data_IF_989643854328
#
_entry.id   IF_989643854328
#
_cell.length_a   1.000
_cell.length_b   1.000
_cell.length_c   1.000
_cell.angle_alpha   90.00
_cell.angle_beta   90.00
_cell.angle_gamma   90.00
#
_symmetry.space_group_name_H-M   'P 1'
#
loop_
_entity.id
_entity.type
_entity.pdbx_description
1 polymer ?
#
# COMPACT_ATOMS: atom_id res chain seq x y z
N UNK A 1 -12.00 105.97 57.10
CA UNK A 1 -13.04 104.96 57.62
C UNK A 1 -12.75 104.31 55.83
N UNK A 2 -13.24 102.51 55.62
CA UNK A 2 -13.41 102.24 54.23
C UNK A 2 -12.22 101.69 53.95
N UNK A 3 -11.84 100.84 53.79
CA UNK A 3 -10.82 99.86 53.40
C UNK A 3 -10.73 98.51 52.70
N UNK A 4 -11.17 98.67 51.12
CA UNK A 4 -11.50 97.55 50.71
C UNK A 4 -10.29 96.31 50.83
N UNK A 5 -10.34 94.93 51.17
CA UNK A 5 -9.52 93.69 50.99
C UNK A 5 -10.43 93.17 49.69
N UNK A 6 -9.39 92.77 49.07
CA UNK A 6 -9.16 91.57 47.92
C UNK A 6 -8.89 90.36 48.13
N UNK A 7 -9.30 89.28 48.18
CA UNK A 7 -8.33 87.79 48.24
C UNK A 7 -7.95 87.56 46.90
N UNK A 8 -6.39 87.33 46.83
CA UNK A 8 -5.45 86.40 45.87
C UNK A 8 -5.34 85.27 46.42
N UNK A 9 -6.07 84.46 45.27
CA UNK A 9 -5.95 82.65 45.48
C UNK A 9 -4.53 82.13 45.17
N UNK A 10 -4.44 80.87 45.94
CA UNK A 10 -2.80 80.38 45.70
C UNK A 10 -3.18 79.66 44.23
N UNK A 11 -2.25 79.36 43.21
CA UNK A 11 -2.28 78.42 42.51
C UNK A 11 -1.13 77.59 42.68
N UNK A 12 -1.48 76.62 42.79
CA UNK A 12 -0.49 75.09 42.41
C UNK A 12 -0.53 74.84 41.07
N UNK A 13 0.89 75.19 40.32
CA UNK A 13 1.09 74.10 39.19
C UNK A 13 1.30 73.29 39.24
N UNK A 14 0.79 71.94 38.49
CA UNK A 14 1.58 70.65 38.88
C UNK A 14 1.53 70.50 36.88
N UNK A 15 3.35 69.70 36.92
CA UNK A 15 3.70 69.51 35.74
C UNK A 15 3.02 68.51 35.37
N UNK A 16 2.61 68.06 34.05
CA UNK A 16 1.87 66.86 33.52
C UNK A 16 2.98 66.68 32.47
N UNK A 17 4.45 66.11 32.79
CA UNK A 17 4.95 65.09 32.02
C UNK A 17 3.63 64.26 31.06
N UNK A 18 3.93 64.27 29.14
CA UNK A 18 2.81 63.47 28.40
C UNK A 18 4.09 62.38 28.62
N UNK A 19 3.48 61.07 28.92
CA UNK A 19 3.71 59.98 28.18
C UNK A 19 3.37 59.59 27.02
N UNK A 20 4.09 59.97 26.25
CA UNK A 20 3.95 59.15 24.57
C UNK A 20 3.86 57.89 24.50
N UNK A 21 2.66 57.01 24.58
CA UNK A 21 2.11 55.65 24.71
C UNK A 21 2.69 55.50 22.78
N UNK A 22 3.62 54.82 23.02
CA UNK A 22 4.40 54.11 21.20
C UNK A 22 3.16 53.26 20.70
N UNK A 23 2.87 53.39 19.48
CA UNK A 23 1.58 52.34 19.09
C UNK A 23 2.32 51.62 18.99
N UNK A 24 2.09 50.03 19.23
CA UNK A 24 2.76 48.82 19.19
C UNK A 24 2.57 48.14 17.31
N UNK A 25 3.64 47.98 16.92
CA UNK A 25 3.53 47.52 15.18
C UNK A 25 2.67 46.34 14.78
N UNK A 26 1.46 46.20 15.36
CA UNK A 26 0.46 45.14 14.99
C UNK A 26 0.28 45.13 13.91
N UNK A 27 0.54 46.26 12.77
CA UNK A 27 0.09 45.97 11.58
C UNK A 27 1.44 45.57 10.18
N UNK A 28 2.59 45.54 10.76
CA UNK A 28 4.11 45.28 10.32
C UNK A 28 4.18 43.42 10.26
N UNK A 29 3.46 43.11 11.90
CA UNK A 29 3.57 41.91 12.33
C UNK A 29 2.50 41.00 11.46
N UNK A 30 0.70 41.98 11.60
CA UNK A 30 -0.15 40.57 10.82
C UNK A 30 0.51 40.89 9.47
N UNK A 31 1.34 41.49 8.69
CA UNK A 31 1.81 41.43 7.35
C UNK A 31 2.75 40.36 7.00
N UNK A 32 3.72 40.18 7.79
CA UNK A 32 4.94 39.26 8.17
C UNK A 32 3.83 38.43 8.31
N UNK A 33 3.19 37.42 9.17
CA UNK A 33 2.64 36.65 9.20
C UNK A 33 1.80 36.15 7.70
N UNK A 34 0.75 37.23 7.50
CA UNK A 34 -0.13 36.77 6.08
C UNK A 34 1.36 36.34 4.95
N UNK A 35 2.11 36.70 5.11
CA UNK A 35 3.08 36.70 4.01
C UNK A 35 3.83 35.23 3.90
N UNK A 36 4.08 34.54 5.38
CA UNK A 36 4.31 33.25 5.82
C UNK A 36 3.55 32.58 5.49
N UNK A 37 2.16 32.92 6.01
CA UNK A 37 1.56 31.57 5.35
C UNK A 37 1.26 31.31 4.13
N UNK A 38 0.78 32.29 3.10
CA UNK A 38 1.42 32.33 1.38
C UNK A 38 2.15 31.24 1.32
N UNK A 39 3.52 31.95 1.89
CA UNK A 39 5.01 31.41 1.01
C UNK A 39 4.59 29.79 0.90
N UNK A 40 4.20 29.05 2.63
CA UNK A 40 3.99 28.37 2.73
C UNK A 40 2.74 27.17 1.98
N UNK A 41 1.49 27.53 2.01
CA UNK A 41 0.47 27.21 0.92
C UNK A 41 0.86 27.12 -0.40
N UNK A 42 1.99 28.15 -1.00
CA UNK A 42 2.37 27.74 -2.23
C UNK A 42 3.60 26.59 -2.49
N UNK A 43 3.81 26.61 -1.25
CA UNK A 43 5.06 25.16 -0.93
C UNK A 43 3.76 23.91 -1.22
N UNK A 44 3.10 23.97 -0.52
CA UNK A 44 1.81 22.63 -0.11
C UNK A 44 1.51 21.83 -1.48
N UNK A 45 0.87 23.34 -1.76
CA UNK A 45 0.52 23.17 -3.66
C UNK A 45 1.31 22.58 -3.99
N UNK A 46 2.77 23.18 -4.41
CA UNK A 46 3.58 22.64 -5.22
C UNK A 46 3.87 21.10 -5.15
N UNK A 47 3.96 20.72 -3.93
CA UNK A 47 4.43 19.47 -3.39
C UNK A 47 3.66 18.46 -3.93
N UNK A 48 1.88 19.02 -3.83
CA UNK A 48 0.81 18.05 -4.45
C UNK A 48 0.75 18.47 -6.13
N UNK A 49 1.56 19.00 -6.07
CA UNK A 49 1.14 19.26 -8.11
C UNK A 49 0.01 20.23 -8.66
N UNK A 50 -0.48 20.79 -7.38
CA UNK A 50 -1.66 21.94 -7.61
C UNK A 50 -1.11 23.10 -7.85
N UNK A 51 -2.11 24.01 -8.38
CA UNK A 51 -2.33 25.44 -8.41
C UNK A 51 -2.54 26.07 -7.04
N UNK A 52 -1.81 27.20 -6.93
CA UNK A 52 -2.45 27.86 -5.56
C UNK A 52 -3.89 28.18 -5.25
N UNK A 53 -5.04 28.18 -6.49
CA UNK A 53 -6.25 28.35 -6.49
C UNK A 53 -6.75 26.75 -5.91
N UNK A 54 -5.91 25.25 -6.51
CA UNK A 54 -6.35 24.79 -5.73
C UNK A 54 -6.19 23.76 -4.40
N UNK A 55 -5.25 24.31 -4.16
CA UNK A 55 -4.71 24.24 -2.84
C UNK A 55 -5.80 25.10 -1.65
N UNK A 56 -6.39 26.52 -2.27
CA UNK A 56 -7.13 27.09 -1.53
C UNK A 56 -8.84 26.47 -1.75
N UNK A 57 -9.39 26.01 -2.58
CA UNK A 57 -10.38 25.70 -2.75
C UNK A 57 -10.06 24.40 -1.73
N UNK A 58 -9.41 23.42 -1.68
CA UNK A 58 -9.15 22.00 -0.83
C UNK A 58 -9.04 22.44 0.48
N UNK A 59 -8.57 23.57 0.72
CA UNK A 59 -8.73 24.39 2.61
C UNK A 59 -10.17 24.51 2.86
N UNK A 60 -11.32 25.13 1.75
CA UNK A 60 -12.69 25.24 1.84
C UNK A 60 -13.54 24.20 1.94
N UNK A 61 -13.30 22.81 1.43
CA UNK A 61 -13.63 22.07 1.07
C UNK A 61 -13.01 21.02 2.40
N UNK A 62 -12.17 21.59 3.01
CA UNK A 62 -11.87 20.61 4.69
C UNK A 62 -12.01 21.36 5.84
N UNK A 63 -12.66 22.71 5.71
CA UNK A 63 -13.21 23.93 6.51
C UNK A 63 -14.76 22.95 6.26
N UNK A 64 -15.36 22.70 5.29
CA UNK A 64 -16.80 22.24 5.62
C UNK A 64 -16.83 20.58 5.68
N UNK A 65 -18.17 20.14 5.55
CA UNK A 65 -18.82 18.91 5.40
C UNK A 65 -17.87 18.19 5.12
N UNK A 66 -16.94 18.26 4.25
CA UNK A 66 -16.09 16.87 3.79
C UNK A 66 -15.27 16.38 4.77
N UNK A 67 -14.64 17.73 5.61
CA UNK A 67 -13.74 17.57 6.75
C UNK A 67 -14.48 17.24 7.81
N UNK A 68 -15.47 17.39 8.36
CA UNK A 68 -15.92 16.87 9.20
C UNK A 68 -15.87 15.02 8.72
N UNK A 69 -16.55 14.66 8.16
CA UNK A 69 -16.79 13.55 7.37
C UNK A 69 -15.87 12.70 7.45
N UNK A 70 -14.75 13.19 6.79
CA UNK A 70 -13.11 12.59 6.75
C UNK A 70 -12.05 13.27 7.11
N UNK A 71 -11.83 13.65 8.16
CA UNK A 71 -10.44 14.07 8.61
C UNK A 71 -9.35 14.22 8.11
N UNK A 72 -8.47 14.90 7.72
CA UNK A 72 -7.00 14.75 7.27
C UNK A 72 -6.84 13.87 5.95
N UNK A 73 -8.46 13.92 5.05
CA UNK A 73 -8.16 13.37 3.85
C UNK A 73 -7.09 14.86 3.07
N UNK A 74 -6.53 13.06 2.32
CA UNK A 74 -5.11 14.19 1.54
C UNK A 74 -5.73 15.20 0.19
N UNK A 75 -5.14 16.26 -0.38
CA UNK A 75 -5.85 16.82 -1.10
C UNK A 75 -6.55 16.70 -2.35
N UNK A 76 -5.16 15.75 -3.09
CA UNK A 76 -5.98 15.22 -4.27
C UNK A 76 -7.13 13.97 -4.18
N UNK A 77 -7.40 13.91 -3.40
CA UNK A 77 -8.35 12.83 -2.82
C UNK A 77 -9.24 13.47 -2.63
N UNK A 78 -9.20 14.76 -1.72
CA UNK A 78 -10.72 15.25 -1.26
C UNK A 78 -11.51 16.68 -2.65
N UNK A 79 -9.91 16.69 -3.23
CA UNK A 79 -10.45 17.58 -5.15
C UNK A 79 -10.63 17.04 -5.65
N UNK A 80 -10.61 15.62 -5.98
CA UNK A 80 -11.04 14.42 -6.82
C UNK A 80 -12.59 13.77 -6.34
N UNK A 81 -13.16 13.95 -5.28
CA UNK A 81 -14.29 13.42 -4.77
C UNK A 81 -15.19 14.67 -4.81
N UNK A 82 -14.94 15.79 -4.82
CA UNK A 82 -15.18 17.03 -4.92
C UNK A 82 -15.41 17.75 -6.49
N UNK A 83 -14.77 17.00 -6.96
CA UNK A 83 -14.64 17.77 -8.65
C UNK A 83 -15.86 18.06 -9.41
N UNK A 84 -15.74 19.32 -10.08
CA UNK A 84 -16.88 19.71 -10.71
C UNK A 84 -16.96 19.12 -12.04
N UNK A 85 -16.05 18.27 -12.63
CA UNK A 85 -16.01 17.80 -14.14
C UNK A 85 -15.24 16.55 -13.99
N UNK A 86 -15.33 15.67 -14.77
CA UNK A 86 -14.62 14.85 -15.33
C UNK A 86 -13.48 14.81 -15.65
N UNK A 87 -13.34 15.95 -16.30
CA UNK A 87 -11.73 16.05 -16.60
C UNK A 87 -10.79 16.70 -15.67
N UNK A 88 -11.63 17.63 -14.45
CA UNK A 88 -11.20 17.80 -13.28
C UNK A 88 -10.72 17.03 -12.62
N UNK A 89 -11.70 15.49 -12.29
CA UNK A 89 -11.54 14.33 -11.53
C UNK A 89 -10.55 13.47 -12.08
N UNK A 90 -10.43 13.26 -13.50
CA UNK A 90 -9.15 12.35 -14.27
C UNK A 90 -8.21 13.31 -13.87
N UNK A 91 -7.81 14.48 -13.68
CA UNK A 91 -6.44 15.48 -13.42
C UNK A 91 -6.46 15.26 -12.30
N UNK A 92 -7.26 14.95 -11.63
CA UNK A 92 -6.63 14.73 -10.02
C UNK A 92 -6.60 13.03 -9.55
N UNK A 93 -7.03 11.81 -10.33
CA UNK A 93 -6.62 10.71 -9.97
C UNK A 93 -5.23 10.87 -10.72
N UNK A 94 -5.00 11.07 -11.79
CA UNK A 94 -3.63 10.80 -12.82
C UNK A 94 -2.56 11.58 -11.55
N UNK A 95 -2.78 12.99 -10.79
CA UNK A 95 -1.80 13.35 -9.83
C UNK A 95 -1.74 12.37 -8.75
N UNK A 96 -2.68 11.90 -8.59
CA UNK A 96 -2.65 10.92 -7.12
C UNK A 96 -1.97 9.68 -7.15
N UNK A 97 -1.89 9.29 -8.87
CA UNK A 97 -1.46 7.91 -9.15
C UNK A 97 0.30 8.32 -8.82
N UNK A 98 0.78 9.71 -9.72
CA UNK A 98 2.11 9.84 -9.79
C UNK A 98 2.67 10.12 -8.33
N UNK A 99 1.78 10.78 -7.65
CA UNK A 99 1.77 11.18 -6.05
C UNK A 99 2.39 9.59 -5.15
N UNK A 100 1.72 9.13 -5.52
CA UNK A 100 1.77 7.17 -4.84
C UNK A 100 2.67 6.67 -5.42
N UNK A 101 3.25 6.73 -7.20
CA UNK A 101 4.43 5.96 -7.31
C UNK A 101 5.63 6.10 -6.61
N UNK A 102 5.77 8.14 -6.76
CA UNK A 102 6.87 8.33 -5.98
C UNK A 102 7.45 8.21 -4.72
N UNK A 103 5.81 7.84 -3.75
CA UNK A 103 6.08 7.76 -2.71
C UNK A 103 6.44 5.74 -2.44
N UNK A 104 6.00 5.22 -3.57
CA UNK A 104 6.14 4.03 -3.22
C UNK A 104 7.61 3.57 -3.90
N UNK A 105 8.29 4.27 -4.47
CA UNK A 105 9.86 4.30 -5.24
C UNK A 105 10.41 4.84 -3.69
N UNK A 106 9.96 5.65 -3.13
CA UNK A 106 10.92 6.11 -1.86
C UNK A 106 10.44 5.02 -0.15
N UNK A 107 9.63 4.65 -0.41
CA UNK A 107 9.59 3.57 0.39
C UNK A 107 10.53 2.07 0.15
N UNK A 108 10.89 1.60 -1.06
CA UNK A 108 11.65 0.82 -1.82
C UNK A 108 12.77 0.84 -1.41
N UNK A 109 13.09 2.40 -1.80
CA UNK A 109 14.34 2.85 -1.49
C UNK A 109 14.72 2.57 -0.44
N UNK A 110 13.96 2.82 0.99
CA UNK A 110 14.02 2.92 2.45
C UNK A 110 14.23 1.99 3.16
N UNK A 111 13.09 0.64 2.01
CA UNK A 111 13.06 -0.66 2.17
C UNK A 111 14.67 -1.59 2.37
N UNK A 112 15.04 -1.04 1.35
CA UNK A 112 16.51 -1.59 1.10
C UNK A 112 17.65 -1.45 1.65
N UNK A 113 17.52 -0.17 2.10
CA UNK A 113 18.44 0.39 2.86
C UNK A 113 18.29 -0.18 4.59
N UNK A 114 17.08 -0.10 4.92
CA UNK A 114 16.67 -1.02 6.05
C UNK A 114 17.13 -2.62 6.13
N UNK A 115 16.58 -3.21 5.23
CA UNK A 115 17.85 -5.03 5.19
C UNK A 115 19.01 -4.55 4.61
N UNK A 116 19.69 -4.29 4.36
CA UNK A 116 21.33 -3.76 4.52
C UNK A 116 21.40 -3.71 5.95
N UNK A 117 20.73 -2.50 6.98
CA UNK A 117 21.39 -2.56 7.73
C UNK A 117 20.77 -3.63 8.60
N UNK A 118 19.78 -4.08 8.30
CA UNK A 118 19.44 -6.06 9.22
C UNK A 118 20.30 -6.22 8.74
N UNK A 119 20.84 -6.69 7.87
CA UNK A 119 22.19 -7.95 8.14
C UNK A 119 23.22 -7.87 8.68
N UNK A 120 23.66 -5.86 8.47
CA UNK A 120 25.22 -5.87 9.09
C UNK A 120 24.40 -5.66 10.82
N UNK A 121 23.34 -5.29 11.57
CA UNK A 121 23.55 -4.79 13.10
C UNK A 121 22.67 -6.73 13.77
N UNK A 122 22.05 -7.31 13.14
CA UNK A 122 21.06 -8.76 13.08
C UNK A 122 22.56 -9.96 12.66
N UNK A 123 23.31 -10.41 11.99
CA UNK A 123 23.75 -10.99 11.86
C UNK A 123 23.14 -12.77 12.33
N UNK A 124 22.80 -13.53 11.30
CA UNK A 124 22.34 -15.01 11.84
C UNK A 124 20.88 -15.01 12.26
N UNK A 125 20.27 -13.63 12.77
CA UNK A 125 18.66 -13.24 13.03
C UNK A 125 18.00 -13.49 11.92
N UNK A 126 16.73 -14.64 11.69
CA UNK A 126 15.93 -14.86 10.66
C UNK A 126 15.12 -13.55 10.61
N UNK A 127 14.80 -12.86 9.95
CA UNK A 127 13.75 -12.34 9.12
C UNK A 127 12.50 -12.44 9.67
N UNK A 128 12.52 -13.73 9.18
CA UNK A 128 11.03 -14.58 8.65
C UNK A 128 11.35 -15.60 9.08
N UNK A 129 10.51 -16.31 10.26
CA UNK A 129 11.01 -17.62 10.09
C UNK A 129 9.32 -18.68 9.49
N UNK A 130 9.58 -18.83 7.65
CA UNK A 130 8.89 -19.30 7.25
C UNK A 130 8.19 -20.60 7.56
N UNK A 131 9.08 -21.31 8.30
CA UNK A 131 8.47 -23.08 9.02
C UNK A 131 6.92 -22.64 10.12
N UNK A 132 7.46 -21.49 10.53
CA UNK A 132 6.28 -20.37 12.00
C UNK A 132 5.35 -19.87 10.81
N UNK A 133 5.68 -19.16 9.87
CA UNK A 133 4.48 -18.86 8.75
C UNK A 133 3.67 -20.24 7.84
N UNK A 134 4.55 -21.42 7.67
CA UNK A 134 4.44 -22.40 6.81
C UNK A 134 3.26 -23.13 7.87
N UNK A 135 3.10 -23.13 9.37
CA UNK A 135 2.35 -23.96 9.94
C UNK A 135 0.88 -22.63 10.53
N UNK A 136 1.02 -21.72 10.11
CA UNK A 136 -0.07 -20.84 10.83
C UNK A 136 -0.78 -20.86 9.37
N UNK A 137 -0.20 -21.54 7.99
CA UNK A 137 -0.77 -21.41 6.51
C UNK A 137 -0.96 -20.73 5.81
N UNK A 138 -0.18 -19.30 6.22
CA UNK A 138 -0.68 -18.42 5.41
C UNK A 138 0.55 -18.19 4.03
N UNK A 139 1.46 -18.82 4.04
CA UNK A 139 2.53 -18.52 3.22
C UNK A 139 2.59 -19.72 2.08
N UNK A 140 1.26 -20.78 1.82
CA UNK A 140 1.17 -21.62 0.49
C UNK A 140 1.43 -21.34 -0.90
N UNK A 141 1.21 -19.80 -0.53
CA UNK A 141 1.07 -19.66 -2.49
C UNK A 141 2.29 -18.14 -2.50
N UNK A 142 3.58 -18.46 -1.99
CA UNK A 142 4.64 -18.64 -2.00
C UNK A 142 5.60 -19.87 -3.29
N UNK A 143 5.79 -19.58 -3.87
CA UNK A 143 6.58 -20.23 -4.92
C UNK A 143 7.64 -21.20 -4.40
N UNK A 144 7.57 -21.35 -3.35
CA UNK A 144 7.95 -22.07 -2.66
C UNK A 144 7.06 -23.41 -2.49
N UNK A 145 7.42 -24.86 -3.32
CA UNK A 145 7.21 -26.09 -2.74
C UNK A 145 7.06 -26.81 -1.34
N UNK A 146 5.96 -27.32 -0.86
CA UNK A 146 6.21 -28.25 0.42
C UNK A 146 7.20 -29.00 0.16
N UNK A 147 7.93 -29.21 -0.75
CA UNK A 147 8.65 -30.48 -0.79
C UNK A 147 7.85 -31.40 -1.24
N UNK A 148 6.91 -31.14 -1.60
CA UNK A 148 5.98 -32.25 -2.38
C UNK A 148 6.44 -32.38 -3.92
N UNK A 149 6.18 -33.50 -4.25
CA UNK A 149 5.64 -33.48 -5.73
C UNK A 149 4.88 -32.90 -6.25
N UNK A 150 5.15 -32.30 -7.51
CA UNK A 150 3.94 -31.05 -8.12
C UNK A 150 3.83 -32.11 -9.38
N UNK A 151 2.46 -31.93 -10.09
CA UNK A 151 2.89 -32.47 -11.18
C UNK A 151 1.72 -32.01 -12.02
N UNK A 152 2.02 -31.00 -13.17
CA UNK A 152 1.34 -30.75 -14.52
C UNK A 152 0.83 -31.36 -15.35
N UNK A 153 -0.58 -31.17 -15.71
CA UNK A 153 -1.13 -31.90 -16.25
C UNK A 153 -1.90 -31.22 -17.01
N UNK A 154 -2.63 -31.93 -18.20
CA UNK A 154 -3.85 -31.36 -19.15
C UNK A 154 -4.51 -31.91 -19.33
N UNK A 155 -6.03 -31.63 -19.53
CA UNK A 155 -6.86 -32.49 -20.31
C UNK A 155 -7.10 -33.15 -21.39
N UNK A 156 -7.24 -34.24 -21.92
CA UNK A 156 -7.32 -34.81 -23.06
C UNK A 156 -5.87 -35.64 -23.41
N UNK A 157 -4.91 -36.06 -22.13
CA UNK A 157 -3.66 -36.05 -22.29
C UNK A 157 -3.23 -37.38 -21.11
N UNK A 158 -3.39 -38.48 -22.43
CA UNK A 158 -3.43 -39.79 -21.90
C UNK A 158 -1.94 -40.17 -20.93
N UNK A 159 -0.68 -39.61 -20.99
CA UNK A 159 0.03 -39.93 -20.30
C UNK A 159 0.34 -39.40 -19.24
N UNK A 160 -0.77 -38.07 -18.95
CA UNK A 160 -0.97 -37.34 -17.90
C UNK A 160 -1.78 -38.39 -16.79
N UNK A 161 -2.81 -39.02 -17.25
CA UNK A 161 -3.83 -39.75 -16.32
C UNK A 161 -2.53 -40.81 -15.54
N UNK A 162 -2.32 -41.36 -16.46
CA UNK A 162 -1.40 -42.27 -16.08
C UNK A 162 -0.18 -41.68 -15.21
N UNK A 163 0.46 -40.64 -14.82
CA UNK A 163 1.31 -40.32 -14.17
C UNK A 163 0.81 -40.15 -12.84
N UNK A 164 -0.32 -39.41 -13.09
CA UNK A 164 -1.23 -39.52 -11.64
C UNK A 164 -2.15 -40.92 -11.22
N UNK A 165 -2.22 -41.68 -11.81
CA UNK A 165 -2.63 -42.82 -11.21
C UNK A 165 -0.78 -43.90 -10.51
N UNK A 166 0.13 -43.65 -11.10
CA UNK A 166 1.31 -44.15 -10.93
C UNK A 166 1.34 -43.35 -9.66
N UNK A 167 1.77 -42.17 -9.50
CA UNK A 167 1.96 -41.25 -8.36
C UNK A 167 0.42 -41.69 -7.00
N UNK A 168 -0.48 -41.66 -7.31
CA UNK A 168 -1.50 -42.34 -6.23
C UNK A 168 -1.31 -43.70 -6.25
N UNK A 169 -0.89 -44.43 -6.98
CA UNK A 169 -0.57 -46.20 -6.59
C UNK A 169 0.97 -46.10 -5.51
N UNK A 170 1.81 -45.06 -5.51
CA UNK A 170 3.35 -45.20 -5.07
C UNK A 170 2.70 -44.54 -3.52
N UNK A 171 1.38 -43.68 -2.99
CA UNK A 171 1.16 -43.69 -1.69
C UNK A 171 1.52 -42.13 -1.07
N UNK A 172 2.86 -41.87 -2.29
CA UNK A 172 3.22 -40.66 -1.89
C UNK A 172 2.48 -39.04 -1.64
N UNK A 173 2.82 -38.38 -0.96
CA UNK A 173 1.50 -37.05 -1.01
C UNK A 173 2.33 -36.32 -2.35
N UNK A 174 1.12 -35.68 -3.50
CA UNK A 174 1.61 -34.99 -4.48
C UNK A 174 0.54 -33.96 -4.62
N UNK A 175 0.53 -32.81 -5.57
CA UNK A 175 0.15 -31.35 -5.77
C UNK A 175 -0.08 -31.49 -7.16
N UNK A 176 -1.95 -31.73 -7.77
CA UNK A 176 -2.14 -32.08 -8.75
C UNK A 176 -1.91 -30.50 -9.71
N UNK A 177 -1.29 -29.63 -10.65
CA UNK A 177 -1.61 -28.43 -11.48
C UNK A 177 -1.96 -28.56 -13.19
N UNK A 178 -3.38 -28.22 -12.83
CA UNK A 178 -3.94 -28.51 -14.34
C UNK A 178 -3.84 -27.11 -15.06
N UNK A 179 -3.17 -27.44 -16.12
CA UNK A 179 -2.82 -26.58 -16.98
C UNK A 179 -3.83 -26.31 -18.07
N UNK A 180 -4.36 -24.81 -18.06
CA UNK A 180 -5.67 -24.65 -19.36
C UNK A 180 -6.73 -24.92 -18.82
N UNK A 181 -6.98 -24.68 -17.66
CA UNK A 181 -8.22 -25.03 -17.04
C UNK A 181 -9.15 -23.88 -17.02
N UNK A 182 -8.76 -22.88 -17.12
CA UNK A 182 -8.85 -21.48 -17.20
C UNK A 182 -9.85 -21.18 -15.80
N UNK A 183 -9.35 -21.20 -14.74
CA UNK A 183 -10.23 -21.66 -13.34
C UNK A 183 -11.60 -21.96 -13.31
N UNK A 184 -11.89 -22.70 -13.79
CA UNK A 184 -13.44 -23.85 -14.23
C UNK A 184 -12.73 -25.49 -13.36
N UNK A 185 -13.21 -25.14 -12.13
CA UNK A 185 -13.02 -25.79 -11.19
C UNK A 185 -14.23 -27.47 -11.69
N UNK A 186 -15.22 -27.13 -12.47
CA UNK A 186 -15.70 -28.09 -12.54
C UNK A 186 -15.04 -29.30 -13.61
N UNK A 187 -14.60 -28.68 -14.65
CA UNK A 187 -12.81 -29.50 -15.72
C UNK A 187 -12.57 -30.21 -14.80
N UNK A 188 -11.89 -29.59 -13.86
CA UNK A 188 -10.67 -30.71 -12.79
C UNK A 188 -11.62 -31.41 -11.90
N UNK A 189 -12.48 -30.85 -11.36
CA UNK A 189 -13.41 -32.34 -11.09
C UNK A 189 -13.92 -33.41 -11.45
N UNK A 190 -13.86 -33.36 -12.69
CA UNK A 190 -14.44 -34.24 -13.94
C UNK A 190 -13.14 -34.74 -13.95
N UNK A 191 -12.62 -34.27 -14.73
CA UNK A 191 -11.29 -34.76 -14.50
C UNK A 191 -10.21 -35.88 -13.58
N UNK A 192 -10.73 -35.20 -12.34
CA UNK A 192 -10.44 -36.19 -11.24
C UNK A 192 -11.07 -37.26 -11.14
N UNK A 193 -12.37 -37.28 -11.38
CA UNK A 193 -13.20 -38.70 -11.22
C UNK A 193 -13.05 -39.41 -12.40
N UNK A 194 -13.16 -39.23 -14.10
CA UNK A 194 -12.68 -40.14 -14.58
C UNK A 194 -10.95 -40.47 -14.98
N UNK A 195 -9.91 -40.41 -13.92
CA UNK A 195 -8.18 -40.80 -13.55
C UNK A 195 -8.59 -41.33 -12.59
N UNK A 196 -9.77 -41.26 -11.76
CA UNK A 196 -10.17 -42.17 -10.35
C UNK A 196 -8.79 -41.70 -9.37
N UNK A 197 -8.84 -40.50 -9.15
CA UNK A 197 -8.17 -39.79 -8.17
C UNK A 197 -9.41 -40.43 -7.07
N UNK A 198 -8.85 -40.84 -5.72
CA UNK A 198 -9.55 -40.87 -4.71
C UNK A 198 -10.06 -39.79 -3.93
N UNK A 199 -10.95 -39.79 -3.90
CA UNK A 199 -11.92 -38.10 -2.51
C UNK A 199 -11.71 -38.28 -1.98
N UNK A 200 -11.05 -39.21 -0.66
CA UNK A 200 -10.73 -39.59 0.20
C UNK A 200 -8.71 -38.99 0.65
N UNK A 201 -8.32 -38.95 -0.45
CA UNK A 201 -6.72 -38.74 -0.68
C UNK A 201 -6.77 -37.33 -1.17
N UNK A 202 -8.02 -37.02 -1.63
CA UNK A 202 -8.08 -35.35 -1.89
C UNK A 202 -8.53 -34.58 -0.48
N UNK A 203 -9.70 -35.12 0.36
CA UNK A 203 -10.63 -34.94 1.59
C UNK A 203 -9.08 -34.58 3.01
N UNK A 204 -8.50 -35.91 2.99
CA UNK A 204 -6.91 -35.82 3.45
C UNK A 204 -5.77 -34.91 3.23
N UNK A 205 -5.76 -34.04 1.90
CA UNK A 205 -5.04 -33.17 1.39
C UNK A 205 -3.40 -34.11 1.30
N UNK A 206 -3.72 -35.56 0.84
CA UNK A 206 -2.68 -36.37 0.32
C UNK A 206 -2.26 -36.15 -0.94
N UNK A 207 -3.33 -36.02 -1.99
CA UNK A 207 -3.58 -35.28 -2.99
C UNK A 207 -3.91 -33.85 -3.43
N UNK A 208 -3.74 -33.29 -3.80
CA UNK A 208 -4.24 -32.03 -3.47
C UNK A 208 -4.70 -31.78 -5.35
N UNK A 209 -5.82 -30.89 -5.94
CA UNK A 209 -6.45 -30.03 -6.84
C UNK A 209 -6.48 -28.79 -7.23
N UNK A 210 -5.25 -28.65 -8.16
CA UNK A 210 -4.87 -27.10 -7.76
C UNK A 210 -5.48 -26.50 -9.84
N UNK A 211 -5.48 -25.11 -10.00
CA UNK A 211 -5.25 -24.56 -11.44
C UNK A 211 -4.20 -24.32 -11.15
N UNK A 212 -3.00 -24.47 -12.41
CA UNK A 212 -1.94 -23.87 -12.85
C UNK A 212 -1.90 -22.75 -12.57
N UNK A 213 -2.53 -21.46 -13.46
CA UNK A 213 -2.72 -20.71 -13.37
C UNK A 213 -1.30 -19.61 -13.78
N UNK A 214 -0.80 -20.52 -14.52
CA UNK A 214 0.59 -19.73 -15.44
C UNK A 214 2.04 -20.63 -14.22
N UNK A 215 1.49 -21.17 -13.58
CA UNK A 215 2.92 -21.72 -12.72
C UNK A 215 3.56 -22.75 -13.75
N UNK A 216 3.51 -23.55 -14.38
CA UNK A 216 4.36 -24.15 -15.14
C UNK A 216 4.83 -23.60 -16.19
N UNK A 217 4.61 -22.23 -17.05
CA UNK A 217 5.06 -21.16 -17.72
C UNK A 217 6.41 -20.61 -16.81
N UNK A 218 5.90 -20.54 -15.63
CA UNK A 218 7.23 -19.43 -14.57
C UNK A 218 7.68 -20.34 -14.02
N UNK A 219 7.96 -21.80 -13.98
CA UNK A 219 9.18 -22.64 -13.95
C UNK A 219 10.07 -22.92 -14.60
N UNK A 220 9.99 -22.03 -16.13
CA UNK A 220 10.75 -22.49 -17.45
C UNK A 220 11.37 -23.81 -17.38
N UNK A 221 10.68 -24.96 -17.39
CA UNK A 221 11.32 -26.20 -17.20
C UNK A 221 10.95 -26.38 -18.69
N UNK A 222 12.17 -27.05 -19.28
CA UNK A 222 11.95 -28.30 -20.58
C UNK A 222 10.97 -29.23 -21.01
N UNK A 223 10.37 -29.44 -21.75
CA UNK A 223 9.33 -30.99 -22.12
C UNK A 223 8.21 -30.64 -21.98
N UNK A 224 7.68 -31.69 -22.27
CA UNK A 224 5.87 -31.10 -22.79
C UNK A 224 5.03 -31.99 -21.59
N UNK A 225 4.17 -31.79 -21.18
CA UNK A 225 3.15 -33.11 -19.99
C UNK A 225 3.00 -33.92 -20.53
N UNK A 226 2.92 -34.56 -19.24
CA UNK A 226 3.02 -34.63 -17.91
C UNK A 226 4.08 -34.22 -17.66
N UNK A 227 4.81 -32.66 -16.51
CA UNK A 227 5.60 -32.58 -16.19
C UNK A 227 5.36 -32.81 -14.60
N UNK A 228 6.44 -33.60 -13.50
CA UNK A 228 6.40 -34.37 -12.61
C UNK A 228 7.91 -33.82 -11.93
N UNK A 229 7.52 -32.37 -11.22
CA UNK A 229 8.55 -31.69 -10.38
C UNK A 229 8.74 -32.05 -9.40
N UNK A 230 9.87 -31.52 -8.68
CA UNK A 230 10.40 -31.54 -7.02
C UNK A 230 11.02 -30.02 -7.01
N UNK A 231 11.09 -29.46 -5.69
CA UNK A 231 12.26 -28.65 -5.39
C UNK A 231 12.93 -29.50 -4.19
N UNK A 232 13.96 -29.19 -4.75
CA UNK A 232 15.52 -29.98 -4.26
C UNK A 232 16.29 -28.33 -4.22
N UNK A 233 16.53 -28.51 -2.42
CA UNK A 233 17.42 -27.28 -3.18
C UNK A 233 17.14 -26.19 -2.69
N UNK A 234 15.93 -25.35 -2.91
CA UNK A 234 15.17 -24.43 -3.22
C UNK A 234 15.16 -24.48 -5.16
N UNK A 235 15.59 -25.43 -5.84
CA UNK A 235 15.34 -25.27 -7.35
C UNK A 235 14.57 -26.39 -7.68
N UNK A 236 13.58 -25.84 -8.87
CA UNK A 236 12.46 -26.60 -9.06
C UNK A 236 13.46 -27.43 -10.16
N UNK A 237 13.23 -28.95 -10.12
CA UNK A 237 14.07 -30.19 -11.03
C UNK A 237 12.77 -31.13 -11.28
N UNK A 238 13.19 -31.13 -12.86
CA UNK A 238 11.99 -32.53 -13.18
C UNK A 238 12.02 -33.82 -12.58
N UNK A 239 11.26 -34.52 -12.68
CA UNK A 239 11.93 -35.57 -11.83
C UNK A 239 11.90 -37.19 -12.95
N UNK A 240 12.52 -37.74 -13.18
CA UNK A 240 12.54 -39.01 -13.96
C UNK A 240 10.83 -39.69 -14.14
#
# INVERSE_FOLDING_TARGET
>A
MHRLTFPIAVLLAALHVPAWAQPVPTAQSRTVQSQVERSQDERLARDWGLRGEEWSRYRELMDGPLGIYSPNLDPLTALGMEARSDDERRRYAELQVQAEARRVEKLLAYQRAYDDAWQRLHPGAQRVNLLAAASTGIARTAIGGSGRTAVFVRDGCAPCDQAVQRLQAAGTPFDVYMVGSRADDARIREWARRVRIDPEKVRSRQVTLNHDGGRWLSLDLPGELPATVRQVEGRWQRLP
#
